data_IF_114625346703
#
_entry.id   IF_114625346703
#
_cell.length_a   1.000
_cell.length_b   1.000
_cell.length_c   1.000
_cell.angle_alpha   90.00
_cell.angle_beta   90.00
_cell.angle_gamma   90.00
#
_symmetry.space_group_name_H-M   'P 1'
#
loop_
_entity.id
_entity.type
_entity.pdbx_description
1 polymer ?
#
# COMPACT_ATOMS: atom_id res chain seq x y z
N UNK A 1 38.20 13.22 5.37
CA UNK A 1 38.01 11.64 5.80
C UNK A 1 37.16 11.49 7.43
N UNK A 2 37.63 12.60 8.43
CA UNK A 2 37.19 12.14 9.43
C UNK A 2 35.90 12.82 9.76
N UNK A 3 35.19 13.70 8.94
CA UNK A 3 33.68 14.20 9.30
C UNK A 3 32.72 12.89 9.00
N UNK A 4 33.14 12.03 7.37
CA UNK A 4 32.33 10.88 7.02
C UNK A 4 32.40 9.67 8.11
N UNK A 5 33.36 9.58 8.63
CA UNK A 5 33.64 8.59 9.57
C UNK A 5 32.54 8.72 10.92
N UNK A 6 32.70 10.19 11.19
CA UNK A 6 31.96 10.16 12.42
C UNK A 6 30.48 10.33 12.11
N UNK A 7 30.11 10.86 10.97
CA UNK A 7 28.63 10.63 10.48
C UNK A 7 28.22 8.58 10.10
N UNK A 8 29.28 8.29 10.19
CA UNK A 8 29.28 6.67 9.60
C UNK A 8 28.74 6.03 11.08
N UNK A 9 29.95 6.73 12.30
CA UNK A 9 29.69 6.29 13.85
C UNK A 9 28.32 6.44 14.16
N UNK A 10 27.81 7.79 14.09
CA UNK A 10 26.64 8.27 14.17
C UNK A 10 25.38 7.43 13.86
N UNK A 11 25.30 6.99 12.63
CA UNK A 11 24.81 6.02 12.06
C UNK A 11 24.18 4.53 12.48
N UNK A 12 25.50 3.75 13.22
CA UNK A 12 26.27 3.00 13.48
C UNK A 12 25.22 3.20 15.25
N UNK A 13 25.48 3.79 15.79
CA UNK A 13 24.84 4.23 17.08
C UNK A 13 23.34 4.37 17.58
N UNK A 14 22.62 4.69 16.42
CA UNK A 14 21.14 4.90 15.97
C UNK A 14 20.84 3.47 15.49
N UNK A 15 21.59 2.79 15.28
CA UNK A 15 20.85 1.28 14.62
C UNK A 15 20.65 0.61 15.84
N UNK A 16 21.67 0.65 16.55
CA UNK A 16 21.73 -0.22 17.71
C UNK A 16 20.01 0.30 19.20
N UNK A 17 19.91 1.27 18.63
CA UNK A 17 18.85 2.02 19.09
C UNK A 17 17.58 1.53 18.92
N UNK A 18 17.36 1.21 17.48
CA UNK A 18 16.26 0.61 16.92
C UNK A 18 16.21 -1.03 16.44
N UNK A 19 17.04 -1.54 17.16
CA UNK A 19 16.69 -3.17 16.94
C UNK A 19 15.34 -3.48 17.40
N UNK A 20 14.29 -3.78 16.63
CA UNK A 20 13.15 -4.13 16.31
C UNK A 20 12.89 -5.79 16.50
N UNK A 21 13.10 -6.18 17.96
CA UNK A 21 12.98 -7.25 18.13
C UNK A 21 11.89 -8.52 17.14
N UNK A 22 11.21 -8.24 16.53
CA UNK A 22 10.37 -9.02 15.32
C UNK A 22 10.52 -7.54 14.42
N UNK A 23 9.98 -8.55 12.97
CA UNK A 23 10.02 -7.66 11.22
C UNK A 23 8.12 -6.66 11.89
N UNK A 24 8.63 -5.69 11.64
CA UNK A 24 7.34 -4.80 11.46
C UNK A 24 6.68 -5.03 10.61
N UNK A 25 5.02 -4.84 10.53
CA UNK A 25 3.88 -5.01 9.57
C UNK A 25 3.77 -3.81 9.02
N UNK A 26 3.91 -3.51 7.53
CA UNK A 26 4.26 -2.36 7.28
C UNK A 26 2.55 -2.11 6.22
N UNK A 27 2.44 -1.33 6.44
CA UNK A 27 1.19 -0.75 5.63
C UNK A 27 1.48 0.41 4.81
N UNK A 28 2.10 0.22 3.22
CA UNK A 28 2.30 0.87 2.56
C UNK A 28 1.38 1.58 1.67
N UNK A 29 0.27 2.76 1.94
CA UNK A 29 -0.39 3.84 0.89
C UNK A 29 0.11 4.58 0.05
N UNK A 30 -0.40 4.34 -1.56
CA UNK A 30 -0.24 4.76 -2.39
C UNK A 30 1.37 4.37 -2.81
N UNK A 31 1.77 2.72 -2.81
CA UNK A 31 3.32 2.18 -2.11
C UNK A 31 3.96 2.47 -3.43
N UNK A 32 3.44 2.87 -4.55
CA UNK A 32 4.33 2.75 -6.23
C UNK A 32 5.48 1.60 -6.25
N UNK A 33 6.16 1.66 -6.37
CA UNK A 33 7.33 0.64 -6.19
C UNK A 33 7.90 0.39 -5.32
N UNK A 34 7.60 0.78 -4.07
CA UNK A 34 7.99 0.14 -2.37
C UNK A 34 9.32 1.05 -1.98
N UNK A 35 9.22 2.38 -2.36
CA UNK A 35 10.52 3.09 -1.64
C UNK A 35 10.20 3.28 -0.40
N UNK A 36 9.37 3.26 0.62
CA UNK A 36 9.51 2.81 1.78
C UNK A 36 9.92 1.55 2.50
N UNK A 37 9.35 0.70 1.57
CA UNK A 37 9.79 -0.61 2.23
C UNK A 37 11.55 -0.52 1.69
N UNK A 38 11.89 -0.07 0.72
CA UNK A 38 13.20 -0.44 0.44
C UNK A 38 13.88 0.86 1.39
N UNK A 39 13.08 1.92 1.89
CA UNK A 39 14.59 2.80 3.06
C UNK A 39 14.36 1.76 4.29
N UNK A 40 13.63 1.43 5.04
CA UNK A 40 13.37 0.42 5.70
C UNK A 40 13.93 -0.87 5.76
N UNK A 41 14.27 -1.57 4.30
CA UNK A 41 15.09 -2.32 4.57
C UNK A 41 16.89 -2.20 4.44
N UNK A 42 17.01 -0.64 3.77
CA UNK A 42 18.23 -0.38 3.80
C UNK A 42 18.98 0.17 5.59
N UNK A 43 17.74 0.44 6.38
CA UNK A 43 17.69 0.68 7.70
C UNK A 43 17.75 -0.35 8.62
N UNK A 44 18.06 -2.00 7.77
CA UNK A 44 18.08 -3.22 8.33
C UNK A 44 16.99 -3.79 9.12
N UNK A 45 15.89 -2.69 8.84
CA UNK A 45 14.25 -3.41 9.24
C UNK A 45 13.53 -4.70 8.74
N UNK A 46 13.32 -5.42 9.29
CA UNK A 46 12.56 -6.53 8.68
C UNK A 46 10.84 -6.59 8.74
N UNK A 47 10.70 -6.45 7.20
CA UNK A 47 9.03 -6.45 7.50
C UNK A 47 8.46 -7.72 6.92
N UNK A 48 7.77 -7.62 7.90
CA UNK A 48 6.38 -9.07 8.15
C UNK A 48 5.53 -9.25 7.07
N UNK A 49 6.45 -10.15 5.90
CA UNK A 49 5.05 -10.04 4.32
C UNK A 49 4.51 -10.73 4.51
N UNK A 50 4.00 -11.59 5.39
CA UNK A 50 2.34 -12.55 5.31
C UNK A 50 1.14 -11.18 6.04
N UNK A 51 1.85 -10.07 7.16
CA UNK A 51 0.86 -9.37 7.61
C UNK A 51 0.69 -7.52 6.89
N UNK A 52 2.17 -7.73 6.41
CA UNK A 52 2.39 -6.68 5.67
C UNK A 52 1.21 -6.19 4.34
N UNK A 53 0.97 -4.67 3.98
CA UNK A 53 -0.12 -4.81 2.51
C UNK A 53 0.18 -3.54 2.12
N UNK A 54 -0.21 -3.77 0.57
CA UNK A 54 -0.12 -2.68 0.11
C UNK A 54 -1.48 -1.91 -0.41
N UNK A 55 -1.29 -0.88 -0.89
CA UNK A 55 -2.23 -0.25 -1.36
C UNK A 55 -1.47 0.44 -2.78
N UNK A 56 -1.80 0.02 -3.99
CA UNK A 56 -1.83 0.74 -5.20
C UNK A 56 -2.51 0.02 -6.12
N UNK A 57 -2.61 0.90 -7.39
CA UNK A 57 -3.45 1.00 -8.57
C UNK A 57 -2.98 0.94 -9.79
N UNK A 58 -2.10 1.54 -9.80
CA UNK A 58 -1.02 1.14 -11.17
C UNK A 58 -0.56 -0.19 -11.22
N UNK A 59 -0.84 -0.74 -12.37
CA UNK A 59 -0.44 -1.71 -12.48
C UNK A 59 1.08 -2.34 -12.94
N UNK A 60 2.03 -1.32 -13.31
CA UNK A 60 3.39 -1.34 -13.47
C UNK A 60 3.67 -1.61 -12.30
N UNK A 61 3.48 -0.39 -10.88
CA UNK A 61 3.77 -0.31 -10.17
C UNK A 61 3.97 -1.45 -9.12
N UNK A 62 2.67 -2.06 -8.78
CA UNK A 62 2.53 -3.21 -7.55
C UNK A 62 3.18 -4.40 -8.30
N UNK A 63 3.51 -4.59 -9.90
CA UNK A 63 4.03 -5.76 -10.41
C UNK A 63 5.81 -5.44 -10.09
N UNK A 64 6.02 -4.15 -10.35
CA UNK A 64 7.14 -3.76 -9.86
C UNK A 64 7.48 -4.19 -8.20
N UNK A 65 6.79 -3.74 -7.28
CA UNK A 65 7.00 -3.95 -6.07
C UNK A 65 7.12 -5.68 -5.57
N UNK A 66 6.46 -6.57 -6.50
CA UNK A 66 6.52 -7.83 -5.83
C UNK A 66 8.04 -7.91 -6.83
N UNK A 67 8.15 -8.09 -7.81
CA UNK A 67 9.47 -7.73 -8.39
C UNK A 67 10.91 -7.82 -7.45
N UNK A 68 10.85 -6.67 -7.23
CA UNK A 68 12.07 -5.49 -6.27
C UNK A 68 12.11 -6.28 -4.63
N UNK A 69 10.35 -6.24 -3.94
CA UNK A 69 10.48 -6.96 -2.76
C UNK A 69 10.26 -8.14 -1.88
N UNK A 70 9.07 -8.44 -2.70
CA UNK A 70 8.39 -9.82 -2.71
C UNK A 70 8.90 -10.82 -3.17
N UNK A 71 9.39 -10.86 -4.31
CA UNK A 71 9.77 -11.74 -5.43
C UNK A 71 8.73 -13.34 -5.54
N UNK A 72 8.09 -13.08 -5.22
CA UNK A 72 7.24 -14.19 -5.00
C UNK A 72 6.61 -14.40 -6.88
N UNK A 73 6.67 -15.59 -7.40
CA UNK A 73 6.65 -16.40 -8.60
C UNK A 73 4.97 -17.47 -8.68
N UNK A 74 4.81 -16.97 -7.05
CA UNK A 74 3.33 -18.32 -7.11
C UNK A 74 2.58 -18.12 -8.23
N UNK A 75 1.82 -19.25 -8.66
CA UNK A 75 0.64 -18.74 -9.78
C UNK A 75 -0.39 -18.91 -9.23
N UNK A 76 -1.07 -18.13 -8.14
CA UNK A 76 -2.65 -18.36 -7.71
C UNK A 76 -3.75 -17.77 -8.48
N UNK A 77 -3.72 -18.31 -9.73
CA UNK A 77 -4.60 -18.10 -10.86
C UNK A 77 -5.12 -19.10 -11.02
N UNK A 78 -4.35 -20.56 -11.07
CA UNK A 78 -4.38 -21.72 -11.41
C UNK A 78 -5.40 -21.87 -11.89
N UNK A 79 -6.23 -21.99 -10.73
CA UNK A 79 -8.10 -22.57 -10.59
C UNK A 79 -8.91 -21.20 -10.91
N UNK A 80 -8.74 -20.14 -11.31
CA UNK A 80 -9.43 -18.89 -11.01
C UNK A 80 -10.17 -18.92 -12.69
N UNK A 81 -11.29 -18.30 -12.20
CA UNK A 81 -12.02 -17.97 -14.10
C UNK A 81 -11.68 -16.64 -14.10
N UNK A 82 -12.33 -16.41 -14.93
CA UNK A 82 -11.84 -14.67 -15.79
C UNK A 82 -12.42 -13.82 -14.65
N UNK A 83 -13.93 -13.96 -13.78
CA UNK A 83 -14.34 -13.28 -13.54
C UNK A 83 -14.23 -12.96 -12.08
N UNK A 84 -13.57 -13.95 -11.64
CA UNK A 84 -12.24 -14.01 -10.03
C UNK A 84 -11.38 -12.96 -9.72
N UNK A 85 -10.64 -12.97 -11.47
CA UNK A 85 -9.67 -12.52 -11.45
C UNK A 85 -9.93 -11.26 -11.64
N UNK A 86 -10.69 -10.42 -12.81
CA UNK A 86 -11.28 -9.33 -12.33
C UNK A 86 -11.89 -8.91 -11.52
N UNK A 87 -12.47 -9.50 -10.30
CA UNK A 87 -12.77 -8.91 -9.38
C UNK A 87 -11.92 -8.72 -8.57
N UNK A 88 -10.71 -9.55 -8.36
CA UNK A 88 -9.61 -9.49 -7.66
C UNK A 88 -9.00 -7.85 -7.68
N UNK A 89 -8.88 -7.92 -8.94
CA UNK A 89 -8.17 -6.91 -9.33
C UNK A 89 -8.75 -5.16 -9.92
N UNK A 90 -10.18 -5.27 -9.36
CA UNK A 90 -11.13 -4.11 -9.77
C UNK A 90 -10.49 -2.57 -8.90
N UNK A 91 -10.48 -1.96 -9.78
CA UNK A 91 -9.44 -0.84 -9.32
C UNK A 91 -8.16 -0.45 -10.07
N UNK A 92 -7.80 -1.42 -10.70
CA UNK A 92 -6.47 -1.46 -11.33
C UNK A 92 -6.55 -0.42 -12.14
N UNK A 93 -5.46 0.64 -12.67
CA UNK A 93 -4.66 0.90 -13.49
C UNK A 93 -3.76 0.81 -14.34
N UNK A 94 -3.40 1.38 -15.65
CA UNK A 94 -2.51 1.09 -16.21
C UNK A 94 -1.50 1.83 -16.02
N UNK A 95 -2.39 3.35 -16.26
CA UNK A 95 -1.59 4.95 -16.04
C UNK A 95 -2.18 5.82 -14.25
N UNK A 96 -1.69 6.19 -13.85
CA UNK A 96 -1.88 6.25 -12.71
C UNK A 96 -3.32 7.67 -12.53
N UNK A 97 -4.15 7.54 -13.79
CA UNK A 97 -5.10 9.08 -14.11
C UNK A 97 -6.91 7.99 -13.59
N UNK A 98 -6.98 6.67 -14.27
CA UNK A 98 -8.14 6.00 -13.96
C UNK A 98 -8.22 4.83 -13.91
N UNK A 99 -8.93 4.11 -12.97
CA UNK A 99 -9.16 2.63 -12.87
C UNK A 99 -9.88 2.11 -14.35
N UNK A 100 -9.48 1.00 -14.54
CA UNK A 100 -9.87 0.01 -16.07
C UNK A 100 -11.53 -0.12 -15.62
N UNK A 101 -12.29 -0.06 -16.39
CA UNK A 101 -13.66 -0.68 -15.95
C UNK A 101 -14.20 -1.90 -16.25
N UNK A 102 -14.72 -2.50 -15.82
CA UNK A 102 -14.98 -3.95 -16.06
C UNK A 102 -15.32 -4.33 -17.74
N UNK A 103 -15.25 -3.25 -18.52
CA UNK A 103 -15.46 -3.99 -19.94
C UNK A 103 -14.07 -4.04 -20.35
N UNK A 104 -12.80 -2.92 -19.79
CA UNK A 104 -11.91 -2.93 -20.37
C UNK A 104 -11.16 -4.05 -20.07
N UNK A 105 -11.41 -4.52 -18.65
CA UNK A 105 -10.36 -5.41 -17.89
C UNK A 105 -11.18 -6.36 -18.82
N UNK A 106 -12.40 -7.02 -19.16
CA UNK A 106 -12.71 -7.56 -20.28
C UNK A 106 -12.26 -8.13 -21.55
N UNK A 107 -11.64 -6.87 -21.89
CA UNK A 107 -10.81 -6.89 -23.15
C UNK A 107 -9.58 -7.44 -23.33
N UNK A 108 -9.21 -7.73 -22.06
CA UNK A 108 -7.39 -7.67 -21.25
C UNK A 108 -7.19 -8.92 -21.95
N UNK A 109 -6.22 -9.70 -22.55
CA UNK A 109 -5.34 -10.90 -22.83
C UNK A 109 -5.82 -11.83 -21.20
N UNK A 110 -5.53 -13.16 -21.03
CA UNK A 110 -5.93 -13.90 -20.06
C UNK A 110 -4.69 -13.57 -19.07
N UNK A 111 -3.85 -13.62 -20.38
CA UNK A 111 -2.22 -13.56 -19.57
C UNK A 111 -2.23 -12.13 -18.67
N UNK A 112 -2.69 -11.59 -18.97
CA UNK A 112 -2.60 -9.95 -18.73
C UNK A 112 -3.18 -10.13 -17.31
N UNK A 113 -4.68 -10.76 -16.87
CA UNK A 113 -5.06 -10.70 -15.98
C UNK A 113 -4.50 -11.77 -14.87
N UNK A 114 -4.18 -12.87 -15.09
CA UNK A 114 -3.14 -13.75 -14.08
C UNK A 114 -2.36 -12.91 -13.55
N UNK A 115 -1.58 -12.46 -14.89
CA UNK A 115 -0.09 -11.82 -13.91
C UNK A 115 -0.97 -10.56 -12.82
N UNK A 116 -1.49 -9.64 -13.46
CA UNK A 116 -1.95 -8.79 -12.33
C UNK A 116 -2.80 -9.50 -11.12
N UNK A 117 -3.33 -10.42 -11.38
CA UNK A 117 -4.18 -10.73 -9.96
C UNK A 117 -2.92 -11.46 -9.59
N UNK A 118 -1.95 -12.58 -9.58
CA UNK A 118 -0.73 -12.97 -9.09
C UNK A 118 -0.18 -11.90 -8.52
N UNK A 119 0.41 -11.39 -8.82
CA UNK A 119 1.08 -9.67 -8.03
C UNK A 119 -0.18 -9.23 -7.22
N UNK A 120 -1.21 -9.06 -7.42
CA UNK A 120 -2.02 -8.61 -6.40
C UNK A 120 -2.17 -9.29 -5.23
N UNK A 121 -2.48 -10.41 -5.38
CA UNK A 121 -2.14 -11.37 -4.30
C UNK A 121 -0.84 -11.73 -3.61
N UNK A 122 0.40 -11.74 -4.33
CA UNK A 122 1.36 -11.89 -3.55
C UNK A 122 2.17 -10.68 -2.83
N UNK A 123 1.67 -9.31 -3.40
CA UNK A 123 1.57 -8.18 -2.70
C UNK A 123 0.37 -7.85 -1.54
N UNK A 124 -0.11 -9.15 -1.24
CA UNK A 124 -1.40 -8.57 -0.30
C UNK A 124 -2.32 -6.71 -0.71
N UNK A 125 -1.96 -6.46 -1.97
CA UNK A 125 -2.39 -5.14 -2.53
C UNK A 125 -4.00 -5.29 -2.51
N UNK A 126 -3.96 -4.14 -1.88
CA UNK A 126 -5.69 -3.37 -1.63
C UNK A 126 -6.51 -3.01 -2.86
N UNK A 127 -5.34 -2.67 -4.04
CA UNK A 127 -5.39 -1.61 -5.32
C UNK A 127 -6.06 -0.59 -4.96
N UNK A 128 -7.03 0.11 -4.84
CA UNK A 128 -7.97 1.23 -5.02
C UNK A 128 -7.78 1.77 -3.34
N UNK A 129 -7.63 2.46 -2.88
CA UNK A 129 -7.64 3.35 -1.39
C UNK A 129 -8.90 3.83 -1.08
N UNK A 130 -9.89 4.13 -2.53
CA UNK A 130 -11.35 4.32 -2.03
C UNK A 130 -11.79 3.36 -1.91
N UNK A 131 -11.81 1.98 -1.91
CA UNK A 131 -12.66 0.84 -1.75
C UNK A 131 -12.28 0.16 -0.54
N UNK A 132 -11.21 0.63 0.09
CA UNK A 132 -10.42 0.16 1.39
C UNK A 132 -11.06 0.15 2.32
N UNK A 133 -11.75 -0.22 3.57
CA UNK A 133 -12.04 -0.19 5.14
C UNK A 133 -10.90 -0.16 5.87
N UNK A 134 -11.44 0.25 6.72
CA UNK A 134 -10.16 0.02 8.07
C UNK A 134 -10.21 -1.82 8.58
N UNK A 135 -11.39 -2.60 8.28
CA UNK A 135 -10.79 -3.57 8.46
C UNK A 135 -9.88 -4.75 7.49
N UNK A 136 -9.67 -4.46 6.24
CA UNK A 136 -9.10 -5.01 5.38
C UNK A 136 -7.42 -4.68 5.43
N UNK A 137 -6.96 -3.84 6.36
CA UNK A 137 -5.78 -3.47 7.03
C UNK A 137 -5.24 -4.94 7.79
N UNK A 138 -6.11 -5.77 8.02
CA UNK A 138 -5.70 -7.06 8.78
C UNK A 138 -5.70 -6.45 10.41
N UNK A 139 -4.98 -7.78 11.29
CA UNK A 139 -5.12 -7.83 12.79
C UNK A 139 -3.41 -7.26 12.80
N UNK A 140 -3.45 -5.95 13.45
CA UNK A 140 -2.40 -4.89 14.06
C UNK A 140 -2.14 -5.37 15.29
N UNK A 141 -1.50 -6.91 15.64
CA UNK A 141 -1.08 -7.24 17.59
C UNK A 141 -0.62 -5.85 18.57
N UNK A 142 -0.86 -5.77 19.21
CA UNK A 142 -0.74 -4.74 20.11
C UNK A 142 0.99 -5.31 20.86
N UNK A 143 1.82 -5.88 20.32
CA UNK A 143 3.13 -6.42 20.59
C UNK A 143 4.06 -6.88 19.05
N UNK A 144 3.30 -6.38 18.59
CA UNK A 144 4.26 -6.11 16.92
C UNK A 144 4.00 -4.69 15.92
N UNK A 145 5.46 -4.00 16.33
CA UNK A 145 5.36 -2.72 15.50
C UNK A 145 4.79 -2.51 14.19
N UNK A 146 3.96 -1.85 14.15
CA UNK A 146 3.14 -1.76 12.89
C UNK A 146 3.32 0.02 12.31
N UNK A 147 3.82 -0.07 10.93
CA UNK A 147 4.46 0.92 10.45
C UNK A 147 2.76 1.43 9.38
N UNK A 148 2.30 2.88 9.07
CA UNK A 148 1.52 3.13 8.22
C UNK A 148 2.17 3.82 7.35
N UNK A 149 2.73 4.24 6.47
CA UNK A 149 3.45 4.86 4.89
C UNK A 149 1.99 5.52 4.35
N UNK A 150 2.55 6.93 3.78
CA UNK A 150 1.23 7.34 2.63
C UNK A 150 2.33 8.32 1.78
N UNK A 151 1.92 8.13 1.14
CA UNK A 151 2.51 9.25 -0.59
C UNK A 151 1.83 9.73 -1.33
N UNK A 152 0.41 10.08 -0.82
CA UNK A 152 -0.70 10.42 -1.56
C UNK A 152 -0.14 11.44 -2.55
N UNK A 153 -0.84 11.89 -3.86
CA UNK A 153 -0.39 12.35 -5.19
C UNK A 153 -0.74 14.22 -4.80
N UNK A 154 0.32 15.04 -5.05
CA UNK A 154 0.28 15.71 -4.63
C UNK A 154 0.20 17.53 -5.12
N UNK A 155 -0.14 16.86 -6.60
CA UNK A 155 0.18 17.21 -8.21
C UNK A 155 -0.52 18.75 -7.85
N UNK A 156 -1.89 18.41 -7.05
CA UNK A 156 -2.62 19.79 -7.25
C UNK A 156 -2.55 20.70 -5.50
N UNK A 157 -1.57 20.31 -5.16
CA UNK A 157 -0.94 21.31 -3.97
C UNK A 157 0.49 22.38 -4.52
N UNK A 158 1.05 21.84 -5.40
CA UNK A 158 2.21 21.83 -5.81
C UNK A 158 2.13 23.32 -6.85
N UNK A 159 3.24 24.23 -6.90
CA UNK A 159 2.86 25.27 -7.74
C UNK A 159 3.07 24.87 -9.37
N UNK A 160 3.94 23.78 -9.37
CA UNK A 160 3.38 23.31 -10.45
C UNK A 160 2.50 22.68 -11.49
N UNK A 161 1.64 22.59 -10.14
CA UNK A 161 0.22 21.82 -10.66
C UNK A 161 -0.84 22.92 -10.93
N UNK A 162 -2.29 22.26 -10.81
CA UNK A 162 -3.50 22.91 -11.22
C UNK A 162 -3.76 24.05 -9.73
N UNK A 163 -3.08 23.92 -8.76
CA UNK A 163 -3.45 24.36 -7.20
C UNK A 163 -4.81 24.38 -6.52
N UNK A 164 -5.52 23.21 -7.22
CA UNK A 164 -7.26 22.96 -6.90
C UNK A 164 -7.16 22.81 -5.17
N UNK A 165 -5.92 22.15 -4.39
CA UNK A 165 -6.37 22.38 -3.46
C UNK A 165 -6.76 20.96 -2.71
N UNK A 166 -7.25 20.68 -1.22
CA UNK A 166 -7.07 19.53 -0.75
C UNK A 166 -8.69 19.79 0.48
N UNK A 167 -9.69 20.54 -0.38
CA UNK A 167 -10.74 20.78 0.58
C UNK A 167 -12.01 19.82 0.25
N UNK A 168 -11.35 18.96 -0.59
CA UNK A 168 -12.39 17.45 -0.27
C UNK A 168 -12.08 16.09 -0.82
N UNK A 169 -12.56 14.56 -0.44
CA UNK A 169 -12.08 13.84 -0.74
C UNK A 169 -12.25 13.77 -2.26
N UNK A 170 -11.50 12.82 -2.88
CA UNK A 170 -11.25 12.47 -4.22
C UNK A 170 -12.94 12.03 -4.50
N UNK A 171 -13.23 11.01 -3.37
CA UNK A 171 -14.77 10.34 -3.85
C UNK A 171 -16.02 11.06 -3.88
N UNK A 172 -15.82 12.24 -3.10
CA UNK A 172 -17.13 13.41 -3.34
C UNK A 172 -16.59 14.29 -4.24
N UNK A 173 -16.04 13.86 -5.26
CA UNK A 173 -15.71 14.88 -6.66
C UNK A 173 -14.51 15.89 -6.40
N UNK A 174 -13.62 15.62 -5.12
CA UNK A 174 -12.50 16.18 -5.01
C UNK A 174 -11.28 16.28 -5.68
N UNK A 175 -10.11 16.72 -5.19
CA UNK A 175 -8.69 16.94 -6.21
C UNK A 175 -8.15 15.38 -6.02
N UNK A 176 -7.14 14.91 -6.68
CA UNK A 176 -6.35 13.92 -6.25
C UNK A 176 -5.32 14.19 -5.19
N UNK A 177 -5.58 15.02 -4.92
CA UNK A 177 -4.69 15.54 -3.44
C UNK A 177 -5.04 15.47 -1.93
N UNK A 178 -6.83 15.34 -2.45
CA UNK A 178 -7.89 14.94 -1.81
C UNK A 178 -8.29 12.92 -1.20
N UNK A 179 -7.21 12.80 -2.12
CA UNK A 179 -6.61 11.17 -1.31
C UNK A 179 -6.14 10.76 -0.29
N UNK A 180 -6.00 11.79 0.22
CA UNK A 180 -5.05 11.78 2.04
C UNK A 180 -6.73 11.71 2.97
N UNK A 181 -7.55 12.30 2.60
CA UNK A 181 -8.83 12.27 3.20
C UNK A 181 -9.25 10.79 3.47
N UNK A 182 -8.76 9.65 3.04
CA UNK A 182 -9.41 8.12 2.56
C UNK A 182 -7.96 7.42 3.61
N UNK A 183 -7.23 8.29 3.97
CA UNK A 183 -6.08 7.44 4.68
C UNK A 183 -6.84 7.93 6.11
N UNK A 184 -7.29 9.18 6.69
CA UNK A 184 -8.05 9.85 7.93
C UNK A 184 -9.19 8.92 8.02
N UNK A 185 -9.98 8.59 6.93
CA UNK A 185 -11.32 7.34 6.91
C UNK A 185 -11.07 6.63 7.35
N UNK A 186 -9.94 5.34 6.89
CA UNK A 186 -9.19 4.40 6.94
C UNK A 186 -9.02 4.27 8.41
N UNK A 187 -8.75 5.13 9.12
CA UNK A 187 -7.69 5.10 10.49
C UNK A 187 -9.01 5.18 11.47
N UNK A 188 -9.90 6.27 10.95
CA UNK A 188 -10.84 6.34 12.09
C UNK A 188 -11.91 4.90 11.99
N UNK A 189 -12.27 4.51 10.69
CA UNK A 189 -12.58 3.31 10.91
C UNK A 189 -12.15 2.28 11.60
N UNK A 190 -11.12 2.13 11.55
CA UNK A 190 -10.34 1.08 12.02
C UNK A 190 -10.08 1.40 13.87
N UNK A 191 -10.13 2.32 14.18
CA UNK A 191 -9.83 2.18 15.39
C UNK A 191 -11.61 2.72 16.22
N UNK A 192 -12.59 2.94 15.48
CA UNK A 192 -14.08 2.24 15.74
C UNK A 192 -14.33 1.16 15.88
N UNK A 193 -14.18 0.43 15.13
CA UNK A 193 -13.91 -1.32 15.33
C UNK A 193 -13.03 -2.14 16.62
N UNK A 194 -11.67 -1.34 16.41
CA UNK A 194 -11.35 -1.57 18.03
C UNK A 194 -11.73 -1.25 19.18
N UNK A 195 -12.51 -0.43 19.44
CA UNK A 195 -13.52 0.09 20.48
C UNK A 195 -14.49 -0.50 20.38
N UNK A 196 -15.61 -1.26 19.56
CA UNK A 196 -16.53 -1.72 19.40
C UNK A 196 -15.93 -3.42 19.78
N UNK A 197 -14.62 -3.94 19.70
CA UNK A 197 -14.31 -5.19 20.13
C UNK A 197 -13.97 -5.03 21.69
N UNK A 198 -13.86 -3.83 22.32
CA UNK A 198 -13.65 -3.57 23.93
C UNK A 198 -14.59 -3.26 24.84
N UNK A 199 -16.04 -2.99 24.10
CA UNK A 199 -17.52 -3.13 24.34
C UNK A 199 -18.13 -4.28 24.37
N UNK A 200 -18.33 -5.14 26.05
CA UNK A 200 -19.23 -6.14 25.98
C UNK A 200 -20.67 -5.72 25.94
N UNK A 201 -20.87 -6.27 25.16
CA UNK A 201 -22.32 -5.85 25.18
C UNK A 201 -23.31 -5.51 26.26
N UNK A 202 -23.64 -4.18 26.30
CA UNK A 202 -24.48 -3.85 27.00
C UNK A 202 -25.83 -3.97 26.12
#
# INVERSE_FOLDING_TARGET
MSEMVEQLSLWGEMYDYFKLKQPVILLEMFAGIGAQHKALSILGVKVDKEKSKICEWAYNSYCGYNAIHIKDKTDYSIDKTKEELIERINGTSINYNTPLTTDQLNKKPIQWLRNAYNNCVATHNLVNIMDVKGKDLGELPKNQTSILTYSFPCQDLSLAGKRQGMATSQADGGTRSGLLWEIERILIERERERIALYLPYC
#
